data_IF_267720438915
#
_entry.id   IF_267720438915
#
_cell.length_a   1.000
_cell.length_b   1.000
_cell.length_c   1.000
_cell.angle_alpha   90.00
_cell.angle_beta   90.00
_cell.angle_gamma   90.00
#
_symmetry.space_group_name_H-M   'P 1'
#
loop_
_entity.id
_entity.type
_entity.pdbx_description
1 polymer ?
#
# COMPACT_ATOMS: atom_id res chain seq x y z
N UNK A 1 -19.46 -6.85 20.74
CA UNK A 1 -19.51 -6.06 19.54
C UNK A 1 -18.84 -4.96 19.58
N UNK A 2 -17.84 -4.64 18.69
CA UNK A 2 -17.30 -3.80 18.96
C UNK A 2 -16.05 -3.28 19.51
N UNK A 3 -15.21 -4.39 19.09
CA UNK A 3 -13.54 -4.06 19.49
C UNK A 3 -12.63 -3.27 18.58
N UNK A 4 -12.02 -2.12 18.33
CA UNK A 4 -11.15 -1.64 17.75
C UNK A 4 -9.66 -2.51 17.34
N UNK A 5 -9.42 -2.90 16.28
CA UNK A 5 -8.86 -3.61 15.96
C UNK A 5 -7.53 -3.12 15.65
N UNK A 6 -6.34 -4.08 16.79
CA UNK A 6 -5.12 -3.58 16.70
C UNK A 6 -3.90 -4.18 16.10
N UNK A 7 -3.48 -3.95 15.01
CA UNK A 7 -1.86 -4.54 14.41
C UNK A 7 -0.82 -4.03 15.29
N UNK A 8 -0.13 -4.52 15.86
CA UNK A 8 1.74 -4.47 15.79
C UNK A 8 2.25 -5.63 15.16
N UNK A 9 3.15 -5.26 14.51
CA UNK A 9 4.11 -6.01 13.53
C UNK A 9 5.32 -5.43 13.72
N UNK A 10 6.23 -6.59 13.64
CA UNK A 10 7.72 -5.98 13.77
C UNK A 10 7.89 -5.82 12.03
N UNK A 11 8.84 -4.56 12.43
CA UNK A 11 9.51 -4.55 10.80
C UNK A 11 10.56 -5.80 10.30
N UNK A 12 9.97 -6.42 9.65
CA UNK A 12 10.96 -7.59 9.51
C UNK A 12 11.79 -7.64 7.97
N UNK A 13 11.20 -7.30 6.95
CA UNK A 13 11.19 -7.24 5.55
C UNK A 13 10.84 -5.93 5.26
N UNK A 14 11.87 -5.43 4.16
CA UNK A 14 11.71 -4.62 2.96
C UNK A 14 11.70 -2.99 4.08
N UNK A 15 12.33 -3.24 5.88
CA UNK A 15 12.60 -2.03 6.29
C UNK A 15 13.12 -0.54 5.97
N UNK A 16 13.95 -0.98 5.02
CA UNK A 16 14.93 -0.13 4.59
C UNK A 16 14.26 0.88 3.09
N UNK A 17 13.11 0.08 2.84
CA UNK A 17 11.69 0.80 1.98
C UNK A 17 10.74 1.72 2.65
N UNK A 18 10.74 1.34 3.79
CA UNK A 18 9.84 2.03 4.85
C UNK A 18 10.03 3.32 5.52
N UNK A 19 8.87 4.49 5.34
CA UNK A 19 8.95 5.58 5.79
C UNK A 19 8.13 6.47 6.77
N UNK A 20 9.33 5.97 8.58
CA UNK A 20 8.52 6.39 9.44
C UNK A 20 7.34 7.48 9.38
N UNK A 21 6.82 6.94 10.28
CA UNK A 21 5.69 8.83 10.50
C UNK A 21 3.99 8.22 10.79
N UNK A 22 3.20 9.15 11.67
CA UNK A 22 1.91 8.82 11.82
C UNK A 22 0.84 9.13 10.95
N UNK A 23 -0.23 8.82 10.81
CA UNK A 23 -0.91 9.39 9.95
C UNK A 23 -2.75 8.71 10.45
N UNK A 24 -3.50 9.63 10.86
CA UNK A 24 -4.83 9.01 10.73
C UNK A 24 -5.55 9.64 9.43
N UNK A 25 -6.59 8.64 8.96
CA UNK A 25 -7.01 8.75 7.43
C UNK A 25 -8.24 7.10 7.25
N UNK A 26 -8.98 7.54 6.43
CA UNK A 26 -9.83 6.56 5.93
C UNK A 26 -9.47 5.69 4.92
N UNK A 27 -9.45 4.38 5.15
CA UNK A 27 -8.61 3.52 4.50
C UNK A 27 -9.06 2.94 3.50
N UNK A 28 -8.61 2.53 2.36
CA UNK A 28 -9.29 2.74 1.17
C UNK A 28 -8.29 2.28 0.32
N UNK A 29 -8.66 1.46 -1.04
CA UNK A 29 -7.74 0.65 -1.68
C UNK A 29 -8.00 -0.89 -2.09
N UNK A 30 -7.15 -1.31 -1.87
CA UNK A 30 -7.40 -2.76 -2.25
C UNK A 30 -6.20 -3.77 -3.03
N UNK A 31 -6.86 -4.77 -4.13
CA UNK A 31 -6.37 -4.76 -5.10
C UNK A 31 -5.68 -3.87 -5.99
N UNK A 32 -4.12 -4.03 -6.77
CA UNK A 32 -3.71 -2.23 -7.65
C UNK A 32 -4.52 -2.65 -8.77
N UNK A 33 -4.97 -4.08 -9.25
CA UNK A 33 -5.19 -4.04 -11.02
C UNK A 33 -6.45 -3.70 -10.79
N UNK A 34 -7.52 -4.49 -9.71
CA UNK A 34 -9.23 -4.26 -9.75
C UNK A 34 -9.09 -2.54 -9.04
N UNK A 35 -8.29 -1.88 -8.58
CA UNK A 35 -8.41 -0.66 -8.12
C UNK A 35 -7.93 0.67 -9.22
N UNK A 36 -6.92 0.37 -10.17
CA UNK A 36 -6.55 0.62 -11.05
C UNK A 36 -7.71 1.40 -12.59
N UNK A 37 -8.27 0.08 -12.69
CA UNK A 37 -9.04 -0.28 -13.65
C UNK A 37 -10.56 0.73 -13.24
N UNK A 38 -10.70 1.02 -12.03
CA UNK A 38 -12.05 1.86 -11.80
C UNK A 38 -11.60 3.69 -11.77
N UNK A 39 -9.77 3.55 -11.96
CA UNK A 39 -9.54 5.19 -11.96
C UNK A 39 -10.35 5.61 -13.15
N UNK A 40 -10.76 7.11 -12.84
CA UNK A 40 -11.54 7.79 -13.69
C UNK A 40 -13.30 7.74 -13.70
N UNK A 41 -13.60 6.71 -12.83
CA UNK A 41 -15.09 6.41 -13.07
C UNK A 41 -15.97 7.03 -11.34
N UNK A 42 -16.50 7.42 -11.23
CA UNK A 42 -17.61 7.78 -10.01
C UNK A 42 -17.22 6.82 -8.84
N UNK A 43 -16.88 5.76 -9.16
CA UNK A 43 -16.48 4.26 -8.29
C UNK A 43 -15.36 5.00 -7.59
N UNK A 44 -13.93 4.80 -8.73
CA UNK A 44 -12.89 5.33 -7.63
C UNK A 44 -12.36 6.79 -7.06
N UNK A 45 -13.38 6.44 -5.93
CA UNK A 45 -13.10 8.09 -4.53
C UNK A 45 -11.91 8.08 -4.06
N UNK A 46 -11.02 9.10 -4.31
CA UNK A 46 -9.51 9.16 -3.19
C UNK A 46 -9.82 9.66 -2.22
N UNK A 47 -10.40 9.70 -1.22
CA UNK A 47 -10.31 10.68 0.14
C UNK A 47 -9.16 11.21 0.42
N UNK A 48 -9.02 12.68 0.48
CA UNK A 48 -8.26 13.65 0.89
C UNK A 48 -7.32 13.21 2.16
N UNK A 49 -6.40 12.96 2.50
CA UNK A 49 -5.36 12.48 3.70
C UNK A 49 -5.47 10.96 3.87
N UNK A 50 -6.46 10.28 2.97
CA UNK A 50 -7.19 8.85 2.90
C UNK A 50 -5.55 8.23 3.43
N UNK A 51 -5.32 6.71 4.09
CA UNK A 51 -4.73 5.20 4.36
C UNK A 51 -4.59 4.58 2.94
N UNK A 52 -3.75 5.05 1.82
CA UNK A 52 -4.11 3.29 0.72
C UNK A 52 -3.41 2.36 1.02
N UNK A 53 -4.13 1.45 0.81
CA UNK A 53 -3.59 -0.18 0.50
C UNK A 53 -3.24 -0.61 -0.65
N UNK A 54 -2.31 -1.17 -1.14
CA UNK A 54 -2.45 -2.09 -2.35
C UNK A 54 -1.89 -3.46 -1.90
N UNK A 55 -2.08 -4.11 -2.68
CA UNK A 55 -1.62 -5.64 -2.77
C UNK A 55 -2.16 -6.31 -3.71
N UNK A 56 -1.58 -7.19 -4.92
CA UNK A 56 -1.79 -8.19 -5.79
C UNK A 56 -1.14 -9.84 -5.84
N UNK A 57 -1.69 -10.11 -6.90
CA UNK A 57 -0.85 -11.48 -7.52
C UNK A 57 -0.93 -12.02 -8.30
N UNK A 58 -0.33 -12.50 -9.16
CA UNK A 58 -0.12 -13.26 -10.42
C UNK A 58 0.02 -11.86 -11.49
N UNK A 59 0.69 -10.50 -10.94
CA UNK A 59 0.44 -9.73 -12.19
C UNK A 59 2.34 -9.38 -12.36
N UNK A 60 2.41 -9.54 -13.70
CA UNK A 60 4.01 -9.53 -14.09
C UNK A 60 4.32 -8.29 -13.51
N UNK A 61 5.76 -8.25 -13.11
CA UNK A 61 6.11 -6.78 -12.75
C UNK A 61 5.66 -5.47 -13.54
N UNK A 62 6.30 -5.64 -14.65
CA UNK A 62 6.36 -4.50 -15.75
C UNK A 62 5.00 -4.12 -15.84
N UNK A 63 3.62 -4.89 -15.53
CA UNK A 63 2.47 -4.34 -15.14
C UNK A 63 1.84 -3.87 -14.17
N UNK A 64 2.45 -4.06 -12.78
CA UNK A 64 2.34 -3.73 -11.32
C UNK A 64 3.19 -2.06 -11.61
N UNK A 65 3.97 -2.16 -12.23
CA UNK A 65 5.11 -0.63 -12.32
C UNK A 65 3.65 0.15 -13.10
N UNK A 66 3.72 -0.39 -14.57
CA UNK A 66 2.96 0.47 -15.35
C UNK A 66 1.69 0.85 -14.58
N UNK A 67 0.88 0.35 -13.75
CA UNK A 67 -0.04 0.44 -12.71
C UNK A 67 0.31 1.96 -11.51
N UNK A 68 1.19 1.39 -11.62
CA UNK A 68 1.77 2.73 -10.45
C UNK A 68 2.10 3.57 -11.07
N UNK A 69 2.66 3.64 -11.88
CA UNK A 69 2.93 4.96 -12.68
C UNK A 69 1.46 5.62 -13.22
N UNK A 70 0.39 4.48 -13.23
CA UNK A 70 -0.75 5.45 -13.46
C UNK A 70 -1.36 5.85 -12.30
N UNK A 71 -1.33 5.35 -11.46
CA UNK A 71 -1.80 6.32 -9.68
C UNK A 71 -1.03 7.62 -9.82
N UNK A 72 0.29 7.40 -10.34
CA UNK A 72 1.41 8.95 -9.62
C UNK A 72 0.47 10.03 -10.95
N UNK A 73 0.51 9.65 -12.04
CA UNK A 73 0.02 9.83 -13.04
C UNK A 73 -1.47 11.07 -12.94
N UNK A 74 -2.28 9.65 -11.89
CA UNK A 74 -3.63 10.61 -11.97
C UNK A 74 -3.46 11.20 -10.71
N UNK A 75 -2.48 11.73 -9.92
CA UNK A 75 -2.27 12.45 -8.62
C UNK A 75 -2.92 11.95 -7.33
N UNK A 76 -2.73 10.41 -7.72
CA UNK A 76 -2.94 9.36 -6.55
C UNK A 76 -2.53 9.50 -4.74
N UNK A 77 -1.39 10.19 -5.41
CA UNK A 77 -0.32 9.89 -4.25
C UNK A 77 -0.40 11.09 -3.86
N UNK A 78 -0.40 12.26 -4.77
CA UNK A 78 -1.02 13.52 -4.00
C UNK A 78 -1.89 14.08 -3.05
N UNK A 79 -3.02 13.43 -3.16
CA UNK A 79 -3.89 13.57 -2.13
C UNK A 79 -3.99 12.02 -0.77
N UNK A 80 -3.40 11.44 -1.12
CA UNK A 80 -3.12 10.73 0.23
C UNK A 80 -2.27 11.18 1.69
N UNK A 81 -2.74 10.50 2.54
CA UNK A 81 -1.99 10.90 3.89
C UNK A 81 -0.95 9.78 4.53
N UNK A 82 -0.94 8.33 4.03
CA UNK A 82 -0.33 7.26 3.90
C UNK A 82 -0.18 6.19 3.23
N UNK A 83 0.15 5.23 2.56
CA UNK A 83 0.66 4.16 1.73
C UNK A 83 1.11 2.98 2.69
N UNK A 84 0.34 1.91 2.78
CA UNK A 84 0.29 0.36 2.90
C UNK A 84 0.56 -0.34 1.81
N UNK A 85 1.53 -1.36 1.36
CA UNK A 85 1.77 -1.68 0.50
C UNK A 85 1.81 -3.76 1.32
N UNK A 86 0.81 -4.14 0.75
CA UNK A 86 0.68 -5.24 1.18
C UNK A 86 1.61 -6.37 -0.10
N UNK A 87 1.23 -7.60 0.30
CA UNK A 87 1.91 -8.45 -0.16
C UNK A 87 1.58 -8.82 -2.12
N UNK A 88 2.64 -8.46 -2.85
CA UNK A 88 2.73 -8.85 -3.97
C UNK A 88 2.99 -10.08 -3.95
N UNK A 89 1.87 -11.14 -4.32
CA UNK A 89 2.74 -12.47 -4.61
C UNK A 89 2.28 -13.54 -5.80
N UNK A 90 2.72 -14.94 -5.86
CA UNK A 90 3.11 -15.11 -7.19
C UNK A 90 3.50 -14.59 -8.92
N UNK A 91 4.45 -14.33 -8.45
CA UNK A 91 4.79 -13.22 -9.46
C UNK A 91 6.78 -13.96 -9.63
N UNK A 92 7.78 -13.56 -10.83
CA UNK A 92 8.92 -13.93 -11.06
C UNK A 92 9.51 -12.58 -11.20
N UNK A 93 10.83 -11.79 -9.97
CA UNK A 93 11.32 -11.16 -10.69
C UNK A 93 11.88 -10.45 -12.35
N UNK A 94 11.22 -9.36 -13.20
CA UNK A 94 11.41 -9.33 -14.14
C UNK A 94 13.14 -9.14 -14.46
N UNK A 95 13.96 -9.72 -15.28
CA UNK A 95 15.08 -9.07 -15.34
C UNK A 95 15.44 -8.41 -16.13
N UNK A 96 14.69 -8.13 -16.98
CA UNK A 96 14.58 -6.66 -18.19
C UNK A 96 14.50 -5.51 -17.15
N UNK A 97 13.44 -5.32 -15.84
CA UNK A 97 13.43 -4.33 -15.29
C UNK A 97 14.67 -3.84 -14.56
N UNK A 98 15.07 -2.72 -14.57
CA UNK A 98 16.32 -1.75 -13.83
C UNK A 98 16.28 -2.32 -12.59
N UNK A 99 15.25 -2.49 -11.46
CA UNK A 99 15.09 -2.74 -10.16
C UNK A 99 14.40 -4.61 -10.07
N UNK A 100 13.80 -4.23 -8.76
CA UNK A 100 12.96 -5.31 -8.43
C UNK A 100 11.43 -4.50 -8.27
N UNK A 101 10.28 -5.71 -8.61
CA UNK A 101 9.30 -4.95 -8.20
C UNK A 101 9.13 -3.70 -7.14
N UNK A 102 9.12 -4.22 -6.07
CA UNK A 102 8.94 -3.56 -4.36
C UNK A 102 9.58 -1.74 -4.78
N UNK A 103 11.43 -2.29 -5.48
CA UNK A 103 12.19 -1.19 -5.42
C UNK A 103 11.70 -0.01 -6.35
N UNK A 104 10.72 -0.57 -7.77
CA UNK A 104 10.49 -0.08 -8.62
C UNK A 104 9.09 1.16 -7.94
N UNK A 105 8.23 -0.11 -7.35
CA UNK A 105 7.26 0.94 -6.35
C UNK A 105 7.64 1.49 -5.66
N UNK A 106 8.93 2.03 -4.70
CA UNK A 106 9.04 2.81 -3.71
C UNK A 106 10.04 3.77 -4.56
N UNK A 107 10.46 3.33 -5.95
CA UNK A 107 11.14 4.73 -6.76
C UNK A 107 10.12 6.09 -6.96
N UNK A 108 8.48 4.91 -7.50
CA UNK A 108 7.53 5.82 -7.94
C UNK A 108 7.38 7.11 -6.34
N UNK A 109 7.01 6.62 -5.24
CA UNK A 109 6.45 7.09 -4.24
C UNK A 109 7.59 8.04 -3.08
N UNK A 110 8.73 7.88 -3.52
CA UNK A 110 9.96 8.04 -2.69
C UNK A 110 9.85 9.55 -2.60
N UNK A 111 9.21 10.76 -3.02
CA UNK A 111 9.32 11.90 -3.11
C UNK A 111 7.89 12.20 -2.54
N UNK A 112 7.40 11.66 -1.89
CA UNK A 112 6.17 11.46 -1.48
C UNK A 112 6.61 11.92 0.01
N UNK A 113 6.15 12.96 0.90
CA UNK A 113 5.85 12.50 1.92
C UNK A 113 4.95 12.75 3.10
N UNK A 114 4.82 11.30 2.96
CA UNK A 114 3.65 10.42 3.99
C UNK A 114 4.59 9.03 4.55
N UNK A 115 4.20 8.31 5.38
CA UNK A 115 4.13 7.45 5.92
C UNK A 115 4.40 6.03 4.85
N UNK A 116 5.30 5.43 4.83
CA UNK A 116 5.02 4.55 3.92
C UNK A 116 5.90 3.06 4.52
N UNK A 117 4.43 2.10 4.76
CA UNK A 117 4.59 0.70 5.30
C UNK A 117 5.02 -0.05 4.10
N UNK A 118 5.98 -1.09 4.04
CA UNK A 118 5.92 -2.14 3.12
C UNK A 118 5.74 -3.20 3.87
N UNK A 119 5.39 -4.87 3.13
CA UNK A 119 4.83 -5.85 4.01
C UNK A 119 4.12 -5.90 5.04
N UNK A 120 3.25 -5.18 4.92
CA UNK A 120 1.59 -5.57 5.49
C UNK A 120 1.41 -7.06 5.41
N UNK A 121 0.97 -7.70 6.40
CA UNK A 121 0.72 -8.90 5.93
C UNK A 121 -1.21 -9.13 6.00
N UNK A 122 -1.06 -8.68 4.72
CA UNK A 122 -2.72 -8.55 4.29
C UNK A 122 -2.51 -8.79 2.71
N UNK A 123 -3.44 -9.68 1.74
CA UNK A 123 -3.09 -10.04 0.76
C UNK A 123 -3.23 -11.71 0.53
N UNK A 124 -2.83 -12.21 -0.63
CA UNK A 124 -2.96 -14.04 -0.71
C UNK A 124 -1.85 -14.88 -0.40
N UNK A 125 -2.02 -14.58 1.33
CA UNK A 125 -1.68 -15.38 2.50
C UNK A 125 -1.66 -16.12 3.67
N UNK A 126 -0.95 -17.40 4.28
CA UNK A 126 -1.39 -17.80 5.40
C UNK A 126 -2.07 -16.92 6.15
N UNK A 127 -1.21 -15.52 6.54
CA UNK A 127 -1.42 -14.72 7.67
C UNK A 127 -2.22 -14.04 7.03
N UNK A 128 -3.19 -13.49 6.67
CA UNK A 128 -4.36 -12.46 6.39
C UNK A 128 -4.90 -11.96 6.94
N UNK A 129 -4.23 -10.46 7.32
CA UNK A 129 -5.09 -9.94 8.45
C UNK A 129 -6.19 -8.92 7.82
N UNK A 130 -7.32 -8.57 8.25
CA UNK A 130 -8.66 -8.41 7.95
C UNK A 130 -7.93 -6.96 7.95
N UNK A 131 -8.31 -5.96 7.02
CA UNK A 131 -8.26 -4.79 6.86
C UNK A 131 -10.21 -3.92 6.76
N UNK A 132 -10.83 -3.60 7.75
CA UNK A 132 -11.53 -2.85 7.55
C UNK A 132 -11.99 -1.61 6.61
N UNK A 133 -11.80 -2.28 4.89
CA UNK A 133 -11.91 -0.38 4.63
C UNK A 133 -13.13 0.71 4.65
N UNK A 134 -12.92 1.35 4.06
CA UNK A 134 -13.54 2.75 4.40
C UNK A 134 -13.99 3.21 6.18
N UNK A 135 -13.34 2.80 6.76
CA UNK A 135 -12.95 3.60 7.76
C UNK A 135 -12.02 4.05 8.14
N UNK A 136 -12.07 4.67 9.47
CA UNK A 136 -10.96 5.67 9.57
C UNK A 136 -10.02 4.85 10.66
N UNK A 137 -8.57 4.47 9.91
CA UNK A 137 -7.75 3.89 10.19
C UNK A 137 -6.43 5.16 10.92
N UNK A 138 -5.34 4.46 11.88
CA UNK A 138 -4.35 5.12 12.29
C UNK A 138 -3.11 4.44 11.83
N UNK A 139 -2.41 4.54 10.88
CA UNK A 139 -1.03 3.71 10.67
C UNK A 139 0.28 4.97 11.70
N UNK A 140 0.65 4.38 12.02
CA UNK A 140 2.06 4.63 13.00
C UNK A 140 3.44 3.59 12.38
N UNK A 141 4.29 3.87 11.26
CA UNK A 141 5.67 3.66 11.04
C UNK A 141 6.91 4.10 11.85
N UNK A 142 7.18 2.77 12.57
CA UNK A 142 8.65 3.48 13.51
C UNK A 142 9.73 2.65 12.54
N UNK A 143 10.87 3.25 13.05
CA UNK A 143 12.10 2.15 12.75
C UNK A 143 11.72 0.66 13.25
N UNK A 144 11.46 -0.15 13.82
CA UNK A 144 11.39 -0.52 14.37
C UNK A 144 9.90 -1.92 14.34
N UNK A 145 9.05 -1.34 13.77
CA UNK A 145 7.48 -1.53 14.09
C UNK A 145 6.23 -0.60 13.38
N UNK A 146 5.47 -1.48 12.80
CA UNK A 146 4.30 -0.97 12.19
C UNK A 146 3.05 -0.83 13.07
N UNK A 147 2.41 0.03 13.20
CA UNK A 147 1.12 -0.11 14.00
C UNK A 147 0.01 0.29 13.20
N UNK A 148 -1.28 -0.29 13.36
CA UNK A 148 -2.30 -0.05 12.56
C UNK A 148 -3.27 -0.37 13.76
N UNK A 149 -4.23 0.87 13.40
CA UNK A 149 -5.75 0.78 14.70
C UNK A 149 -6.65 1.23 13.80
N UNK A 150 -7.84 0.19 13.94
CA UNK A 150 -9.17 0.50 13.09
C UNK A 150 -10.62 0.32 14.23
#
# INVERSE_FOLDING_TARGET
>A
FGRSLHYELPVVEHQHLNRPGTVTGRLFGGNLSVFTSLLGTKYAKIPKGGILFLEDIGEEPYKVDRMIHQLYLAGVFDRIGGLIIGQFTDYKEDPEMHSSLLQSLHDVVKEADLPLCFGFPTGHVRANYPLLMGLNATLTVTESGIHLTQ
#
